data_IF_825295800900
#
_entry.id   IF_825295800900
#
_cell.length_a   1.000
_cell.length_b   1.000
_cell.length_c   1.000
_cell.angle_alpha   90.00
_cell.angle_beta   90.00
_cell.angle_gamma   90.00
#
_symmetry.space_group_name_H-M   'P 1'
#
loop_
_entity.id
_entity.type
_entity.pdbx_description
1 polymer ?
#
# COMPACT_ATOMS: atom_id res chain seq x y z
N UNK A 1 -57.37 -51.87 45.60
CA UNK A 1 -55.68 -52.17 46.67
C UNK A 1 -54.76 -50.78 45.60
N UNK A 2 -54.35 -50.08 46.40
CA UNK A 2 -53.92 -49.01 45.52
C UNK A 2 -52.35 -49.03 45.17
N UNK A 3 -52.33 -48.37 43.78
CA UNK A 3 -51.01 -48.23 43.01
C UNK A 3 -50.64 -46.90 43.14
N UNK A 4 -49.58 -47.16 43.89
CA UNK A 4 -48.63 -45.44 44.01
C UNK A 4 -47.53 -45.67 42.48
N UNK A 5 -48.07 -44.51 41.82
CA UNK A 5 -47.05 -43.83 40.86
C UNK A 5 -45.48 -43.45 41.25
N UNK A 6 -44.63 -43.70 40.81
CA UNK A 6 -43.42 -43.20 41.13
C UNK A 6 -43.17 -42.56 39.72
N UNK A 7 -43.05 -41.11 39.74
CA UNK A 7 -42.67 -40.38 38.56
C UNK A 7 -41.21 -40.17 38.72
N UNK A 8 -40.00 -40.30 37.61
CA UNK A 8 -38.95 -40.41 37.91
C UNK A 8 -38.76 -39.39 37.21
N UNK A 9 -38.05 -38.27 37.27
CA UNK A 9 -38.03 -36.68 36.69
C UNK A 9 -36.50 -37.50 35.73
N UNK A 10 -36.41 -37.55 34.34
CA UNK A 10 -35.31 -36.94 33.99
C UNK A 10 -35.25 -35.78 33.64
N UNK A 11 -34.08 -35.51 34.42
CA UNK A 11 -33.31 -34.04 33.79
C UNK A 11 -32.65 -33.84 33.16
N UNK A 12 -33.35 -33.36 31.99
CA UNK A 12 -32.02 -33.76 30.81
C UNK A 12 -31.13 -31.94 30.73
N UNK A 13 -30.04 -32.41 31.18
CA UNK A 13 -29.11 -31.39 31.34
C UNK A 13 -28.30 -30.96 29.54
N UNK A 14 -29.26 -29.86 29.15
CA UNK A 14 -28.84 -29.47 28.49
C UNK A 14 -27.31 -28.89 28.13
N UNK A 15 -26.28 -29.68 27.71
CA UNK A 15 -25.11 -29.23 27.52
C UNK A 15 -25.30 -27.88 26.06
N UNK A 16 -24.88 -27.13 26.45
CA UNK A 16 -24.68 -26.13 25.46
C UNK A 16 -23.52 -25.93 25.13
N UNK A 17 -22.84 -26.58 23.81
CA UNK A 17 -21.69 -26.65 23.35
C UNK A 17 -21.65 -24.71 22.71
N UNK A 18 -21.07 -24.60 23.69
CA UNK A 18 -20.18 -23.00 23.17
C UNK A 18 -19.08 -23.27 22.38
N UNK A 19 -20.25 -23.14 20.79
CA UNK A 19 -18.78 -23.38 19.76
C UNK A 19 -18.17 -22.00 19.77
N UNK A 20 -17.00 -21.81 20.30
CA UNK A 20 -16.06 -20.70 20.28
C UNK A 20 -15.69 -20.87 18.47
N UNK A 21 -16.62 -20.05 17.87
CA UNK A 21 -16.34 -20.27 16.06
C UNK A 21 -14.60 -19.10 16.55
N UNK A 22 -13.29 -19.80 15.94
CA UNK A 22 -12.75 -18.97 15.36
C UNK A 22 -13.28 -18.18 13.79
N UNK A 23 -13.87 -16.94 14.18
CA UNK A 23 -14.25 -16.73 12.56
C UNK A 23 -12.57 -15.84 12.35
N UNK A 24 -12.77 -16.19 11.00
CA UNK A 24 -11.59 -15.88 10.47
C UNK A 24 -11.46 -14.08 10.48
N UNK A 25 -10.43 -13.06 10.62
CA UNK A 25 -10.19 -12.02 10.81
C UNK A 25 -11.19 -11.31 9.73
N UNK A 26 -12.10 -10.56 9.68
CA UNK A 26 -12.85 -9.63 8.23
C UNK A 26 -11.40 -9.27 7.98
N UNK A 27 -11.84 -8.88 6.22
CA UNK A 27 -10.31 -8.20 5.43
C UNK A 27 -10.46 -6.93 5.81
N UNK A 28 -10.99 -6.31 6.34
CA UNK A 28 -10.86 -4.55 7.11
C UNK A 28 -9.92 -4.48 8.32
N UNK A 29 -10.19 -5.80 9.18
CA UNK A 29 -9.10 -6.22 10.43
C UNK A 29 -7.94 -6.38 10.07
N UNK A 30 -7.57 -7.35 9.18
CA UNK A 30 -6.39 -8.10 8.36
C UNK A 30 -5.27 -6.62 8.02
N UNK A 31 -6.29 -5.73 6.99
CA UNK A 31 -5.96 -4.69 6.25
C UNK A 31 -5.08 -3.55 7.15
N UNK A 32 -6.14 -3.09 8.05
CA UNK A 32 -5.44 -2.64 9.40
C UNK A 32 -4.31 -3.28 9.82
N UNK A 33 -4.24 -3.83 10.30
CA UNK A 33 -3.36 -4.96 11.14
C UNK A 33 -1.75 -4.75 9.83
N UNK A 34 -1.82 -4.84 8.80
CA UNK A 34 -0.71 -4.88 7.59
C UNK A 34 -0.34 -3.31 7.65
N UNK A 35 -1.64 -2.46 7.41
CA UNK A 35 -1.46 -1.34 7.80
C UNK A 35 -0.36 -0.04 8.47
N UNK A 36 -0.93 -0.72 9.50
CA UNK A 36 -0.29 -0.79 10.80
C UNK A 36 1.08 -0.79 11.31
N UNK A 37 1.39 -2.13 10.85
CA UNK A 37 2.37 -2.83 11.08
C UNK A 37 3.69 -1.81 9.73
N UNK A 38 3.47 -1.28 8.46
CA UNK A 38 3.85 -0.89 7.40
C UNK A 38 4.22 0.44 8.09
N UNK A 39 2.98 1.52 8.71
CA UNK A 39 3.77 2.39 9.32
C UNK A 39 4.53 2.17 10.90
N UNK A 40 4.58 1.20 11.77
CA UNK A 40 5.48 1.23 12.65
C UNK A 40 6.95 0.77 11.84
N UNK A 41 7.21 -0.04 10.67
CA UNK A 41 8.42 -0.51 9.99
C UNK A 41 8.51 0.89 9.34
N UNK A 42 7.86 1.68 9.44
CA UNK A 42 8.66 3.11 8.56
C UNK A 42 9.31 4.48 9.78
N UNK A 43 8.64 3.79 11.29
CA UNK A 43 9.75 3.80 12.10
C UNK A 43 10.73 3.31 12.38
N UNK A 44 10.71 1.94 12.56
CA UNK A 44 11.73 0.90 12.53
C UNK A 44 11.84 0.36 11.38
N UNK A 45 13.31 0.30 10.82
CA UNK A 45 13.55 -0.48 9.44
C UNK A 45 13.79 -2.16 9.49
N UNK A 46 13.68 -2.16 10.98
CA UNK A 46 13.79 -4.05 10.89
C UNK A 46 12.47 -4.22 11.15
N UNK A 47 11.42 -3.81 10.88
CA UNK A 47 10.09 -4.79 10.54
C UNK A 47 9.73 -4.53 9.49
N UNK A 48 10.13 -3.94 8.49
CA UNK A 48 10.01 -4.06 7.66
C UNK A 48 9.26 -5.05 6.73
N UNK A 49 10.39 -6.59 6.90
CA UNK A 49 9.99 -7.61 6.02
C UNK A 49 8.69 -7.75 7.07
N UNK A 50 8.46 -7.91 8.23
CA UNK A 50 7.13 -8.42 8.74
C UNK A 50 6.00 -7.56 8.26
N UNK A 51 6.17 -6.63 8.17
CA UNK A 51 4.95 -5.73 7.28
C UNK A 51 4.72 -6.26 6.04
N UNK A 52 5.66 -5.95 5.11
CA UNK A 52 5.69 -6.84 3.45
C UNK A 52 4.62 -8.03 3.55
N UNK A 53 5.41 -8.82 4.74
CA UNK A 53 4.77 -10.56 4.55
C UNK A 53 3.14 -10.55 4.54
N UNK A 54 3.18 -9.39 5.72
CA UNK A 54 1.27 -9.22 6.27
C UNK A 54 0.61 -8.72 5.22
N UNK A 55 1.18 -7.44 4.42
CA UNK A 55 0.44 -7.07 3.38
C UNK A 55 0.51 -7.81 1.56
N UNK A 56 1.04 -8.68 1.77
CA UNK A 56 1.11 -9.44 0.50
C UNK A 56 0.57 -10.61 0.83
N UNK A 57 0.08 -11.11 2.23
CA UNK A 57 -0.72 -11.99 2.60
C UNK A 57 -2.22 -11.36 2.86
N UNK A 58 -2.25 -10.12 2.96
CA UNK A 58 -3.83 -9.79 2.55
C UNK A 58 -4.34 -9.65 1.05
N UNK A 59 -2.66 -9.17 0.29
CA UNK A 59 -3.33 -9.38 -1.18
C UNK A 59 -3.56 -10.25 -1.86
N UNK A 60 -2.73 -11.13 -1.52
CA UNK A 60 -3.21 -12.71 -1.63
C UNK A 60 -4.27 -13.57 -1.40
N UNK A 61 -5.01 -13.02 -0.13
CA UNK A 61 -6.30 -13.41 0.22
C UNK A 61 -7.66 -13.06 -0.18
N UNK A 62 -7.44 -11.76 -0.36
CA UNK A 62 -8.18 -10.54 -1.10
C UNK A 62 -8.40 -9.78 -1.99
N UNK A 63 -7.85 -10.24 -3.21
CA UNK A 63 -7.56 -9.81 -4.54
C UNK A 63 -8.30 -8.75 -5.12
N UNK A 64 -9.57 -8.66 -4.67
CA UNK A 64 -10.38 -7.69 -4.98
C UNK A 64 -11.20 -7.03 -4.06
N UNK A 65 -10.48 -7.22 -2.79
CA UNK A 65 -10.51 -5.88 -2.03
C UNK A 65 -10.38 -4.44 -2.21
N UNK A 66 -11.53 -3.16 -1.64
CA UNK A 66 -11.11 -2.03 -2.29
C UNK A 66 -10.01 -1.24 -1.34
N UNK A 67 -9.04 -2.34 -0.15
CA UNK A 67 -7.99 -1.86 0.13
C UNK A 67 -7.05 -2.56 -0.42
N UNK A 68 -6.92 -3.26 -1.71
CA UNK A 68 -5.66 -3.65 -2.32
C UNK A 68 -4.99 -2.64 -2.72
N UNK A 69 -5.48 -1.73 -3.48
CA UNK A 69 -4.30 -0.56 -3.93
C UNK A 69 -3.69 0.06 -2.75
N UNK A 70 -4.01 0.01 -1.61
CA UNK A 70 -3.29 1.13 -0.82
C UNK A 70 -2.36 0.06 -0.17
N UNK A 71 -2.82 -1.36 -0.24
CA UNK A 71 -1.70 -2.35 0.24
C UNK A 71 -0.38 -2.35 -0.72
N UNK A 72 -0.84 -1.93 -2.25
CA UNK A 72 0.27 -2.17 -3.07
C UNK A 72 0.82 -0.87 -2.50
N UNK A 73 0.20 -0.07 -2.36
CA UNK A 73 0.79 1.59 -2.08
C UNK A 73 2.23 1.23 -1.19
N UNK A 74 1.90 0.69 -0.28
CA UNK A 74 2.56 0.34 1.11
C UNK A 74 4.04 -0.63 0.50
N UNK A 75 3.58 -1.42 -0.11
CA UNK A 75 4.72 -2.40 -0.65
C UNK A 75 5.74 -1.91 -1.02
N UNK A 76 5.09 -0.92 -1.84
CA UNK A 76 5.88 0.04 -2.68
C UNK A 76 6.57 1.06 -2.05
N UNK A 77 6.22 1.67 -0.99
CA UNK A 77 6.66 2.59 -0.03
C UNK A 77 8.00 1.91 0.24
N UNK A 78 7.43 0.27 1.36
CA UNK A 78 8.50 0.02 1.95
C UNK A 78 9.79 -0.71 1.24
N UNK A 79 9.45 -1.23 0.00
CA UNK A 79 10.62 -1.45 -0.93
C UNK A 79 11.33 -0.64 -1.05
N UNK A 80 10.93 0.61 -1.55
CA UNK A 80 11.59 1.67 -1.80
C UNK A 80 12.62 1.91 -0.76
N UNK A 81 12.09 1.78 0.48
CA UNK A 81 13.08 1.82 2.16
C UNK A 81 13.92 0.68 1.80
N UNK A 82 13.45 -0.34 1.41
CA UNK A 82 14.81 -1.56 1.42
C UNK A 82 15.82 -1.06 0.08
N UNK A 83 15.57 0.11 -0.61
CA UNK A 83 16.52 0.05 -1.88
C UNK A 83 16.19 -0.71 -3.19
N UNK A 84 15.23 -1.47 -2.94
CA UNK A 84 14.23 -2.49 -4.28
C UNK A 84 13.52 -1.62 -4.78
N UNK A 85 14.10 -0.69 -5.57
CA UNK A 85 13.49 0.21 -6.58
C UNK A 85 12.72 -0.61 -7.42
N UNK A 86 13.17 -1.81 -8.12
CA UNK A 86 12.44 -2.35 -9.15
C UNK A 86 11.32 -2.81 -8.61
N UNK A 87 11.20 -3.78 -7.34
CA UNK A 87 10.31 -4.57 -7.17
C UNK A 87 8.95 -3.20 -6.20
N UNK A 88 9.66 -1.92 -6.06
CA UNK A 88 8.57 -0.82 -5.90
C UNK A 88 8.09 -0.73 -7.30
N UNK A 89 8.60 -0.24 -8.30
CA UNK A 89 7.67 0.07 -9.47
C UNK A 89 6.91 -1.14 -9.95
N UNK A 90 7.12 -2.39 -9.65
CA UNK A 90 6.34 -3.38 -10.25
C UNK A 90 4.68 -3.75 -8.87
N UNK A 91 4.91 -2.69 -8.28
CA UNK A 91 3.79 -2.32 -6.68
C UNK A 91 2.87 -1.61 -7.62
N UNK A 92 3.35 -0.40 -7.71
CA UNK A 92 3.10 0.48 -8.50
C UNK A 92 2.28 0.55 -9.51
N UNK A 93 2.97 -0.65 -11.15
CA UNK A 93 2.29 -0.97 -12.01
C UNK A 93 1.35 -1.64 -11.89
N UNK A 94 1.47 -2.50 -10.35
CA UNK A 94 0.14 -3.56 -10.07
C UNK A 94 -1.17 -2.63 -10.08
N UNK A 95 -0.97 -1.25 -9.52
CA UNK A 95 -2.22 -0.63 -9.20
C UNK A 95 -2.56 -0.01 -10.31
N UNK A 96 -2.04 0.54 -11.30
CA UNK A 96 -2.27 0.69 -12.14
C UNK A 96 -3.24 0.42 -13.41
N UNK A 97 -2.67 -1.31 -12.92
CA UNK A 97 -2.61 -2.60 -14.25
C UNK A 97 -4.53 -3.19 -13.38
N UNK A 98 -4.24 -3.02 -12.57
CA UNK A 98 -5.83 -3.54 -12.21
C UNK A 98 -6.62 -2.55 -11.32
N UNK A 99 -6.18 -1.40 -10.80
CA UNK A 99 -6.88 -0.44 -10.10
C UNK A 99 -6.92 0.97 -10.46
N UNK A 100 -6.22 1.58 -12.14
CA UNK A 100 -6.48 2.62 -12.47
C UNK A 100 -7.36 3.51 -12.43
N UNK A 101 -8.36 3.44 -11.72
CA UNK A 101 -9.51 4.52 -10.77
C UNK A 101 -9.46 4.53 -9.39
N UNK A 102 -8.50 4.12 -8.69
CA UNK A 102 -8.49 3.88 -7.29
C UNK A 102 -7.50 5.28 -7.21
N UNK A 103 -8.00 6.23 -5.93
CA UNK A 103 -7.20 7.08 -5.09
C UNK A 103 -6.25 7.27 -5.59
N UNK A 104 -5.25 6.33 -5.50
CA UNK A 104 -3.90 6.22 -5.27
C UNK A 104 -2.97 5.69 -6.46
N UNK A 105 -3.61 5.99 -7.57
CA UNK A 105 -3.24 5.57 -9.11
C UNK A 105 -2.32 6.96 -9.67
N UNK A 106 -3.05 7.50 -9.25
CA UNK A 106 -2.47 9.23 -9.87
C UNK A 106 -0.73 9.36 -9.35
N UNK A 107 -0.76 9.05 -8.09
CA UNK A 107 0.05 8.68 -6.76
C UNK A 107 1.12 7.87 -7.43
N UNK A 108 0.68 6.47 -7.73
CA UNK A 108 1.32 5.46 -8.21
C UNK A 108 2.18 6.18 -9.54
N UNK A 109 1.30 6.13 -10.55
CA UNK A 109 2.23 6.40 -11.84
C UNK A 109 3.34 7.94 -12.11
N UNK A 110 2.93 8.71 -10.88
CA UNK A 110 4.26 9.64 -10.11
C UNK A 110 5.39 8.98 -9.59
N UNK A 111 5.07 8.06 -8.96
CA UNK A 111 6.20 7.69 -8.10
C UNK A 111 7.22 6.42 -8.79
N UNK A 112 6.27 5.61 -10.11
CA UNK A 112 7.32 5.33 -11.11
C UNK A 112 7.93 6.03 -12.02
N UNK A 113 7.54 8.02 -12.31
CA UNK A 113 8.61 8.53 -12.72
C UNK A 113 9.44 8.71 -11.96
N UNK A 114 9.13 9.40 -11.33
CA UNK A 114 10.02 9.49 -9.92
C UNK A 114 11.29 8.71 -9.63
N UNK A 115 10.94 6.97 -9.44
CA UNK A 115 11.77 6.22 -9.38
C UNK A 115 12.66 6.38 -10.22
N UNK A 116 12.21 5.82 -11.85
CA UNK A 116 12.62 6.09 -13.39
C UNK A 116 14.15 6.93 -13.24
N UNK A 117 13.65 8.27 -13.09
CA UNK A 117 14.46 9.71 -12.92
C UNK A 117 15.73 9.22 -11.97
N UNK A 118 15.68 9.37 -10.47
CA UNK A 118 16.54 9.75 -9.66
C UNK A 118 16.96 8.50 -9.05
N UNK A 119 16.46 7.34 -9.32
CA UNK A 119 17.05 5.83 -8.64
C UNK A 119 17.95 5.31 -10.13
N UNK A 120 17.52 5.25 -11.09
CA UNK A 120 17.16 4.45 -12.39
C UNK A 120 18.17 4.96 -13.42
N UNK A 121 18.40 6.19 -13.54
CA UNK A 121 18.49 7.15 -14.50
C UNK A 121 18.07 7.06 -15.52
N UNK A 122 16.58 6.58 -15.59
CA UNK A 122 16.22 6.18 -17.26
C UNK A 122 15.60 7.21 -17.20
N UNK A 123 15.95 8.43 -17.93
CA UNK A 123 15.41 9.44 -17.90
C UNK A 123 14.41 9.39 -19.20
N UNK A 124 14.44 8.63 -20.53
CA UNK A 124 13.51 8.19 -21.19
C UNK A 124 12.11 7.54 -20.13
N UNK A 125 12.13 6.80 -19.62
CA UNK A 125 11.14 6.32 -19.22
C UNK A 125 10.42 6.89 -18.14
N UNK A 126 11.43 7.76 -17.52
CA UNK A 126 10.95 8.60 -16.58
C UNK A 126 10.31 10.07 -17.44
N UNK A 127 10.20 10.49 -18.59
CA UNK A 127 9.69 11.17 -19.60
C UNK A 127 8.25 10.57 -19.69
N UNK A 128 8.48 9.62 -20.43
CA UNK A 128 7.09 8.97 -20.45
C UNK A 128 5.90 8.67 -19.40
N UNK A 129 6.68 8.17 -17.86
CA UNK A 129 5.23 8.10 -16.85
C UNK A 129 5.37 9.42 -16.23
N UNK A 130 5.63 10.26 -16.45
CA UNK A 130 5.39 11.88 -16.38
C UNK A 130 4.06 12.34 -17.49
N UNK A 131 4.36 12.08 -18.33
CA UNK A 131 3.48 12.38 -19.50
C UNK A 131 2.28 11.36 -19.29
N UNK A 132 2.24 10.27 -18.74
CA UNK A 132 1.37 9.75 -18.23
C UNK A 132 0.62 10.01 -17.46
N UNK A 133 0.80 10.70 -16.04
CA UNK A 133 0.38 11.60 -15.60
C UNK A 133 -0.67 12.43 -15.42
N UNK A 134 -0.18 12.90 -16.37
CA UNK A 134 -0.69 14.68 -17.39
C UNK A 134 -1.69 14.09 -17.84
N UNK A 135 -2.04 12.61 -18.79
CA UNK A 135 -2.64 12.45 -19.60
C UNK A 135 -3.85 11.51 -19.42
N UNK A 136 -3.42 10.24 -18.13
CA UNK A 136 -4.39 9.61 -17.58
C UNK A 136 -5.14 10.14 -16.30
N UNK A 137 -4.49 11.15 -15.49
CA UNK A 137 -5.32 11.83 -14.48
C UNK A 137 -4.91 13.07 -14.06
N UNK A 138 -5.54 14.02 -15.51
CA UNK A 138 -5.81 15.67 -15.48
C UNK A 138 -6.23 16.12 -14.67
N UNK A 139 -7.29 15.63 -13.51
CA UNK A 139 -7.96 16.61 -12.15
C UNK A 139 -6.55 16.29 -11.25
N UNK A 140 -5.61 15.41 -11.19
CA UNK A 140 -4.60 15.01 -10.11
C UNK A 140 -4.11 16.28 -9.73
N UNK A 141 -3.88 16.45 -8.37
CA UNK A 141 -3.10 17.89 -7.79
C UNK A 141 -1.74 17.36 -8.52
N UNK A 142 -1.14 16.35 -8.65
CA UNK A 142 0.39 16.10 -9.10
C UNK A 142 0.26 16.52 -10.61
N UNK A 143 -0.49 17.17 -11.57
CA UNK A 143 -0.35 17.32 -13.04
C UNK A 143 0.69 18.22 -12.69
N UNK A 144 0.77 19.36 -12.19
CA UNK A 144 1.81 20.55 -12.54
C UNK A 144 3.09 20.38 -12.16
N UNK A 145 3.16 19.00 -11.15
CA UNK A 145 4.55 18.88 -10.39
C UNK A 145 4.91 18.28 -11.53
N UNK A 146 4.23 16.84 -12.02
CA UNK A 146 4.67 16.52 -13.35
C UNK A 146 5.12 16.89 -14.86
N UNK A 147 4.77 18.29 -15.04
CA UNK A 147 4.89 18.67 -15.84
C UNK A 147 6.39 19.91 -15.75
N UNK A 148 6.25 20.25 -14.77
CA UNK A 148 7.51 21.24 -14.21
C UNK A 148 8.71 19.84 -14.34
N UNK A 149 8.52 19.00 -13.65
CA UNK A 149 9.87 17.83 -13.44
C UNK A 149 9.78 17.03 -15.20
N UNK A 150 9.12 17.10 -16.17
CA UNK A 150 8.67 16.81 -17.25
C UNK A 150 9.95 17.32 -18.25
N UNK A 151 9.77 18.68 -17.72
CA UNK A 151 10.73 20.00 -18.79
C UNK A 151 11.74 19.92 -18.45
N UNK A 152 11.87 19.16 -16.87
CA UNK A 152 13.48 19.36 -16.51
C UNK A 152 14.22 18.10 -16.21
N UNK A 153 13.37 17.08 -16.59
CA UNK A 153 14.30 15.55 -16.60
C UNK A 153 15.60 15.15 -16.90
N UNK A 154 16.87 14.91 -15.93
CA UNK A 154 17.69 14.79 -16.31
C UNK A 154 18.48 16.06 -15.92
N UNK A 155 18.26 17.52 -15.78
CA UNK A 155 19.07 18.35 -14.79
C UNK A 155 18.95 18.46 -13.47
N UNK A 156 20.03 19.16 -13.22
CA UNK A 156 19.99 19.28 -11.66
C UNK A 156 19.24 20.41 -11.16
N UNK A 157 18.66 19.55 -10.28
CA UNK A 157 17.42 20.71 -9.49
C UNK A 157 18.05 21.83 -9.07
N UNK A 158 19.66 22.16 -8.88
CA UNK A 158 20.15 23.41 -8.40
C UNK A 158 20.10 24.50 -9.19
N UNK A 159 20.12 23.43 -10.83
CA UNK A 159 19.62 24.88 -11.87
C UNK A 159 18.68 25.48 -12.33
N UNK A 160 17.34 25.03 -11.89
CA UNK A 160 16.17 25.47 -12.13
C UNK A 160 15.03 25.19 -11.13
N UNK A 161 15.33 24.91 -10.04
CA UNK A 161 14.05 25.35 -8.77
C UNK A 161 14.79 26.38 -8.15
N UNK A 162 13.72 27.78 -7.88
CA UNK A 162 14.02 28.90 -7.36
C UNK A 162 14.47 29.01 -5.69
N UNK A 163 15.97 29.12 -5.27
CA UNK A 163 15.99 29.00 -4.25
C UNK A 163 16.09 27.84 -3.21
N UNK A 164 16.69 27.19 -4.11
CA UNK A 164 17.92 25.90 -3.62
C UNK A 164 18.76 25.99 -3.88
N UNK A 165 19.66 27.31 -3.67
CA UNK A 165 20.88 27.94 -3.74
C UNK A 165 21.70 27.19 -2.12
N UNK A 166 22.64 26.04 -2.18
CA UNK A 166 23.23 25.94 -1.16
C UNK A 166 24.02 27.36 0.25
N UNK A 167 23.12 26.73 1.39
CA UNK A 167 23.38 27.33 2.45
C UNK A 167 24.75 27.43 2.52
N UNK A 168 26.07 26.73 2.01
CA UNK A 168 27.18 26.61 1.88
C UNK A 168 28.37 27.57 1.65
N UNK A 169 28.03 29.21 1.81
CA UNK A 169 28.49 30.02 1.67
C UNK A 169 29.05 30.60 2.80
N UNK A 170 28.97 30.14 4.05
CA UNK A 170 29.34 31.06 5.29
C UNK A 170 30.36 30.32 6.26
N UNK A 171 31.62 30.29 5.83
CA UNK A 171 32.88 29.77 6.27
C UNK A 171 33.98 30.33 6.25
#
# INVERSE_FOLDING_TARGET
>A
MRLRSFCCGVASALLAVVAMGCSAPEPGAELSTALQAARDAARDTTRGEEAIALLEGFVSKHPSDAGVPDAFMQLAILRQQQGDMAAAIKDYERILAAFPASDVADEAQFMIAFIREEHLADLNGARLAYRAVIENYPDSELVEQARQLLDHVGQDPDTWVPGFQDSEEDK
#
